data_IF_341063179972
#
_entry.id   IF_341063179972
#
_cell.length_a   1.000
_cell.length_b   1.000
_cell.length_c   1.000
_cell.angle_alpha   90.00
_cell.angle_beta   90.00
_cell.angle_gamma   90.00
#
_symmetry.space_group_name_H-M   'P 1'
#
loop_
_entity.id
_entity.type
_entity.pdbx_description
1 polymer ?
#
# COMPACT_ATOMS: atom_id res chain seq x y z
N UNK A 1 5.72 69.34 17.01
CA UNK A 1 4.54 68.98 17.37
C UNK A 1 4.31 67.50 17.57
N UNK A 2 5.20 66.92 18.55
CA UNK A 2 4.35 66.31 20.02
C UNK A 2 3.15 65.30 19.56
N UNK A 3 2.82 64.22 19.45
CA UNK A 3 2.87 63.65 20.53
C UNK A 3 2.94 61.99 20.90
N UNK A 4 3.59 61.85 22.19
CA UNK A 4 3.56 60.89 22.79
C UNK A 4 2.54 59.90 23.34
N UNK A 5 2.45 58.92 23.13
CA UNK A 5 1.61 57.57 23.61
C UNK A 5 2.48 56.80 24.55
N UNK A 6 2.35 56.26 25.98
CA UNK A 6 3.20 55.68 26.97
C UNK A 6 2.25 54.77 27.24
N UNK A 7 2.92 53.36 27.63
CA UNK A 7 1.85 52.35 28.28
C UNK A 7 1.01 51.65 27.47
N UNK A 8 1.28 50.67 28.19
CA UNK A 8 1.16 49.47 29.22
C UNK A 8 2.00 47.94 29.18
N UNK A 9 2.65 47.95 29.91
CA UNK A 9 3.11 46.30 30.37
C UNK A 9 1.72 44.95 30.11
N UNK A 10 1.98 44.26 29.63
CA UNK A 10 1.24 42.85 29.78
C UNK A 10 2.23 41.96 30.60
N UNK A 11 1.80 41.46 32.07
CA UNK A 11 2.89 40.04 32.56
C UNK A 11 2.02 39.14 31.79
N UNK A 12 2.49 37.91 30.93
CA UNK A 12 2.13 37.09 30.61
C UNK A 12 3.06 35.86 30.30
N UNK A 13 3.93 35.81 30.63
CA UNK A 13 5.46 34.63 30.71
C UNK A 13 5.58 33.86 31.73
N UNK A 14 5.19 33.93 32.92
CA UNK A 14 5.30 33.43 33.96
C UNK A 14 4.33 32.35 34.39
N UNK A 15 3.28 32.71 33.85
CA UNK A 15 1.95 31.42 33.75
C UNK A 15 1.85 30.52 32.95
N UNK A 16 3.04 30.34 31.87
CA UNK A 16 2.85 29.52 30.78
C UNK A 16 4.16 28.13 31.38
N UNK A 17 4.91 28.64 31.84
CA UNK A 17 6.17 28.04 32.72
C UNK A 17 4.99 27.46 34.29
N UNK A 18 4.17 27.50 34.64
CA UNK A 18 4.04 27.20 35.47
C UNK A 18 2.98 25.79 34.92
N UNK A 19 2.03 26.01 34.02
CA UNK A 19 1.56 25.13 33.49
C UNK A 19 2.11 24.07 32.92
N UNK A 20 2.99 24.15 32.24
CA UNK A 20 4.02 23.33 31.84
C UNK A 20 4.87 22.37 33.01
N UNK A 21 5.28 22.83 33.85
CA UNK A 21 5.98 22.03 35.25
C UNK A 21 4.50 21.65 35.82
N UNK A 22 2.81 22.05 36.21
CA UNK A 22 2.21 21.08 36.58
C UNK A 22 1.53 20.00 35.57
N UNK A 23 1.81 20.04 34.45
CA UNK A 23 1.19 19.04 33.32
C UNK A 23 2.50 17.72 33.26
N UNK A 24 3.83 18.39 33.85
CA UNK A 24 5.21 17.25 33.37
C UNK A 24 4.99 16.34 34.75
N UNK A 25 4.34 17.17 35.97
CA UNK A 25 4.56 16.46 37.46
C UNK A 25 3.34 15.53 37.47
N UNK A 26 2.22 15.95 36.62
CA UNK A 26 0.57 14.72 36.25
C UNK A 26 1.79 13.27 35.18
N UNK A 27 1.92 13.69 34.84
CA UNK A 27 2.73 12.57 33.81
C UNK A 27 3.45 11.83 34.58
N UNK A 28 4.40 12.28 35.01
CA UNK A 28 5.27 11.57 35.68
C UNK A 28 5.09 10.62 36.94
N UNK A 29 3.87 11.49 37.25
CA UNK A 29 3.01 10.46 38.61
C UNK A 29 2.40 9.39 37.69
N UNK A 30 1.35 9.23 36.65
CA UNK A 30 0.58 8.43 35.71
C UNK A 30 1.53 7.67 35.51
N UNK A 31 2.60 7.79 34.83
CA UNK A 31 4.12 6.75 34.15
C UNK A 31 4.31 5.72 35.92
N UNK A 32 4.81 6.71 37.02
CA UNK A 32 4.83 6.01 38.08
C UNK A 32 3.70 4.53 38.45
N UNK A 33 3.09 5.31 38.76
CA UNK A 33 1.28 4.52 39.03
C UNK A 33 1.17 3.61 37.79
N UNK A 34 1.31 3.76 36.55
CA UNK A 34 1.28 2.42 35.53
C UNK A 34 2.49 1.43 35.82
N UNK A 35 3.71 1.68 35.80
CA UNK A 35 4.99 1.14 36.19
C UNK A 35 5.05 0.68 37.45
N UNK A 36 4.04 0.75 38.04
CA UNK A 36 3.85 -0.07 39.81
C UNK A 36 2.79 -0.58 39.59
N UNK A 37 1.77 -0.43 38.87
CA UNK A 37 0.72 -1.69 38.88
C UNK A 37 1.43 -2.64 37.66
N UNK A 38 2.07 -2.66 36.74
CA UNK A 38 2.64 -3.50 36.10
C UNK A 38 3.98 -4.72 36.56
N UNK A 39 4.40 -4.06 37.58
CA UNK A 39 5.16 -4.57 39.02
C UNK A 39 4.17 -5.88 39.53
N UNK A 40 3.34 -4.99 40.03
CA UNK A 40 2.46 -5.41 40.85
C UNK A 40 1.90 -6.98 40.17
N UNK A 41 1.39 -6.69 39.23
CA UNK A 41 1.14 -7.63 38.43
C UNK A 41 2.18 -9.16 37.72
N UNK A 42 2.93 -8.27 37.76
CA UNK A 42 4.56 -9.57 37.22
C UNK A 42 4.64 -10.07 38.61
N UNK A 43 4.53 -9.30 39.89
CA UNK A 43 4.75 -10.05 41.07
C UNK A 43 3.97 -11.00 41.25
N UNK A 44 2.27 -10.66 41.24
CA UNK A 44 1.31 -11.80 41.61
C UNK A 44 1.65 -13.35 40.49
N UNK A 45 2.03 -13.02 39.35
CA UNK A 45 2.13 -14.00 38.30
C UNK A 45 3.81 -14.72 38.62
N UNK A 46 4.42 -14.33 39.05
CA UNK A 46 5.66 -14.92 39.53
C UNK A 46 5.46 -16.12 40.73
N UNK A 47 4.54 -15.62 41.40
CA UNK A 47 4.13 -15.98 42.37
C UNK A 47 3.38 -17.82 42.62
N UNK A 48 2.65 -18.08 41.56
CA UNK A 48 1.65 -19.15 40.94
C UNK A 48 2.70 -19.80 39.67
N UNK A 49 4.07 -19.16 39.21
CA UNK A 49 5.35 -20.01 38.56
C UNK A 49 5.91 -20.87 39.07
N UNK A 50 5.62 -20.92 40.71
CA UNK A 50 6.48 -21.91 41.75
C UNK A 50 6.00 -23.08 41.62
N UNK A 51 4.63 -23.32 41.19
CA UNK A 51 3.80 -24.48 40.91
C UNK A 51 4.29 -25.23 39.70
N UNK A 52 4.67 -24.95 38.60
CA UNK A 52 5.29 -25.41 37.24
C UNK A 52 6.55 -26.06 37.44
N UNK A 53 7.39 -25.20 37.66
CA UNK A 53 8.80 -25.81 37.80
C UNK A 53 9.13 -27.79 37.92
N UNK A 54 8.24 -28.56 37.91
CA UNK A 54 8.57 -29.92 38.26
C UNK A 54 7.98 -30.78 37.07
N UNK A 55 7.55 -30.22 36.01
CA UNK A 55 7.89 -30.74 34.68
C UNK A 55 8.54 -30.71 33.26
N UNK A 56 9.60 -31.76 33.10
CA UNK A 56 10.62 -31.71 32.03
C UNK A 56 9.75 -31.06 30.61
N UNK A 57 8.79 -30.90 30.70
CA UNK A 57 8.03 -31.00 29.66
C UNK A 57 7.98 -29.07 29.16
N UNK A 58 7.72 -28.89 29.68
CA UNK A 58 7.54 -27.32 29.69
C UNK A 58 8.23 -26.32 28.95
N UNK A 59 9.68 -26.23 28.74
CA UNK A 59 10.60 -25.82 27.95
C UNK A 59 10.28 -26.68 26.20
N UNK A 60 10.06 -27.65 26.17
CA UNK A 60 9.26 -27.81 24.17
C UNK A 60 8.24 -27.02 24.28
N UNK A 61 7.58 -26.74 24.87
CA UNK A 61 5.91 -26.01 24.73
C UNK A 61 6.07 -24.52 24.69
N UNK A 62 6.96 -23.86 25.29
CA UNK A 62 7.69 -22.46 25.10
C UNK A 62 8.01 -22.25 24.34
N UNK A 63 8.76 -22.99 23.27
CA UNK A 63 9.67 -22.99 21.91
C UNK A 63 8.63 -22.85 21.03
N UNK A 64 7.43 -24.26 21.01
CA UNK A 64 6.32 -23.85 20.01
C UNK A 64 5.48 -22.46 19.74
N UNK A 65 5.00 -21.89 21.09
CA UNK A 65 4.58 -20.71 20.87
C UNK A 65 5.17 -19.56 20.79
N UNK A 66 6.56 -19.78 21.06
CA UNK A 66 7.44 -18.32 20.40
C UNK A 66 7.54 -18.41 18.73
N UNK A 67 7.83 -19.60 18.49
CA UNK A 67 8.01 -19.70 16.68
C UNK A 67 6.47 -19.57 15.77
N UNK A 68 4.99 -19.72 16.46
CA UNK A 68 3.98 -19.36 16.06
C UNK A 68 3.22 -17.70 16.36
N UNK A 69 4.20 -17.08 17.75
CA UNK A 69 4.00 -15.96 17.52
C UNK A 69 4.89 -15.17 16.82
N UNK A 70 6.04 -14.92 16.30
CA UNK A 70 6.43 -14.74 15.62
C UNK A 70 6.00 -14.65 14.21
N UNK A 71 5.69 -15.62 13.88
CA UNK A 71 4.88 -15.67 11.98
C UNK A 71 4.04 -14.64 11.96
N UNK A 72 3.42 -14.52 13.03
CA UNK A 72 1.99 -13.80 13.36
C UNK A 72 2.12 -12.89 13.64
N UNK A 73 3.32 -11.97 14.15
CA UNK A 73 4.14 -10.70 13.99
C UNK A 73 4.60 -10.21 13.19
N UNK A 74 4.93 -10.80 11.82
CA UNK A 74 5.56 -10.94 10.60
C UNK A 74 4.55 -10.27 9.82
N UNK A 75 3.93 -11.69 9.70
CA UNK A 75 2.59 -10.84 8.71
C UNK A 75 1.55 -10.03 8.92
N UNK A 76 1.61 -9.47 10.42
CA UNK A 76 0.82 -8.46 11.22
C UNK A 76 1.20 -7.13 10.74
N UNK A 77 2.96 -6.89 10.87
CA UNK A 77 3.89 -6.36 10.94
C UNK A 77 4.30 -5.30 9.36
N UNK A 78 3.37 -5.81 8.26
CA UNK A 78 3.63 -5.08 6.97
C UNK A 78 2.21 -4.64 6.40
N UNK A 79 1.16 -3.95 7.72
CA UNK A 79 -0.05 -3.44 7.57
C UNK A 79 -0.45 -2.77 9.13
N UNK A 80 0.64 -1.76 8.97
CA UNK A 80 0.08 -0.21 9.56
C UNK A 80 1.39 0.94 9.57
N UNK A 81 2.02 1.43 8.97
CA UNK A 81 2.55 2.72 9.03
C UNK A 81 1.23 3.24 8.37
N UNK A 82 0.47 3.67 9.62
CA UNK A 82 -0.27 5.23 9.73
C UNK A 82 0.58 6.07 9.59
N UNK A 83 1.33 6.62 8.23
CA UNK A 83 1.35 8.04 8.28
C UNK A 83 0.52 8.69 7.20
N UNK A 84 0.04 9.62 7.23
CA UNK A 84 -0.69 10.89 6.34
C UNK A 84 0.09 11.14 5.13
N UNK A 85 0.71 10.04 5.00
CA UNK A 85 1.77 10.23 3.76
C UNK A 85 1.05 9.76 2.28
N UNK A 86 1.36 10.52 1.08
CA UNK A 86 1.29 9.74 -0.03
C UNK A 86 1.25 8.36 0.04
N UNK A 87 0.28 7.38 0.18
CA UNK A 87 0.34 5.95 -0.01
C UNK A 87 1.47 5.43 -1.13
N UNK A 88 2.20 4.63 -1.13
CA UNK A 88 2.70 3.88 -2.44
C UNK A 88 1.91 2.63 -2.97
N UNK A 89 1.21 2.76 -4.38
CA UNK A 89 0.59 1.57 -4.80
C UNK A 89 1.00 0.51 -5.53
N UNK A 90 1.45 -0.69 -5.41
CA UNK A 90 2.45 -1.55 -6.57
C UNK A 90 1.25 -1.65 -7.67
N UNK A 91 1.74 -0.88 -8.60
CA UNK A 91 1.08 -0.68 -10.41
C UNK A 91 1.51 -2.19 -11.10
N UNK A 92 0.52 -2.65 -12.42
CA UNK A 92 0.98 -2.99 -13.27
C UNK A 92 -0.33 -3.39 -14.29
N UNK A 93 0.50 -2.84 -15.72
CA UNK A 93 0.17 -3.02 -16.67
C UNK A 93 -0.37 -4.27 -17.57
N UNK A 94 -1.25 -4.52 -17.54
CA UNK A 94 -1.30 -5.76 -18.29
C UNK A 94 -2.01 -5.81 -19.92
N UNK A 95 -1.63 -6.57 -20.84
CA UNK A 95 -2.66 -6.41 -22.02
C UNK A 95 -2.57 -7.91 -22.36
N UNK A 96 -3.49 -8.47 -22.89
CA UNK A 96 -4.11 -9.86 -23.21
C UNK A 96 -4.87 -9.62 -24.52
N UNK A 97 -4.74 -10.56 -25.26
CA UNK A 97 -5.34 -10.96 -26.61
C UNK A 97 -5.55 -12.73 -26.68
N UNK A 98 -7.08 -12.72 -26.56
CA UNK A 98 -7.67 -14.30 -26.55
C UNK A 98 -7.66 -14.51 -28.02
N UNK A 99 -6.76 -15.17 -28.98
CA UNK A 99 -7.12 -15.16 -30.77
C UNK A 99 -8.28 -15.98 -31.06
N UNK A 100 -9.45 -16.35 -29.90
CA UNK A 100 -10.42 -17.09 -30.46
C UNK A 100 -10.32 -18.30 -31.48
N UNK A 101 -11.35 -18.98 -32.31
CA UNK A 101 -11.35 -19.45 -33.08
C UNK A 101 -10.12 -21.36 -32.79
N UNK A 102 -10.69 -22.21 -33.80
CA UNK A 102 -9.84 -23.78 -32.93
C UNK A 102 -8.81 -23.32 -33.70
N UNK A 103 -7.69 -22.50 -34.16
CA UNK A 103 -6.59 -22.74 -34.64
C UNK A 103 -5.76 -21.79 -33.82
N UNK A 104 -4.44 -21.97 -33.39
CA UNK A 104 -4.07 -21.46 -32.72
C UNK A 104 -2.82 -20.68 -33.52
N UNK A 105 -2.74 -19.51 -33.29
CA UNK A 105 -2.35 -18.66 -34.24
C UNK A 105 -0.70 -19.13 -34.68
N UNK A 106 0.13 -19.15 -35.54
CA UNK A 106 1.38 -19.63 -35.95
C UNK A 106 2.56 -18.49 -35.58
N UNK A 107 3.67 -18.96 -34.66
CA UNK A 107 4.64 -17.91 -33.96
C UNK A 107 5.93 -17.52 -35.31
N UNK A 108 6.31 -16.65 -35.03
CA UNK A 108 6.16 -15.32 -33.80
C UNK A 108 4.57 -14.79 -34.46
N UNK A 109 3.88 -14.02 -33.41
CA UNK A 109 2.52 -13.56 -33.17
C UNK A 109 3.29 -11.89 -33.07
N UNK A 110 3.37 -11.27 -33.89
CA UNK A 110 3.00 -9.64 -33.91
C UNK A 110 2.11 -8.97 -34.13
N UNK A 111 0.67 -9.72 -32.85
CA UNK A 111 -0.49 -8.98 -32.98
C UNK A 111 -0.47 -7.44 -32.48
N UNK A 112 0.05 -7.14 -31.37
CA UNK A 112 0.27 -5.78 -30.77
C UNK A 112 1.04 -4.91 -31.51
N UNK A 113 -0.17 -3.91 -32.15
CA UNK A 113 0.84 -3.00 -32.71
C UNK A 113 1.15 -1.75 -32.16
N UNK A 114 0.86 -1.09 -30.64
CA UNK A 114 1.01 -0.84 -29.86
C UNK A 114 0.45 -0.66 -28.40
N UNK A 115 1.38 -0.29 -27.46
CA UNK A 115 0.86 -0.41 -26.61
C UNK A 115 1.56 0.81 -25.67
N UNK A 116 0.35 1.72 -25.14
CA UNK A 116 0.80 3.25 -24.48
C UNK A 116 0.34 2.66 -23.01
N UNK A 117 1.45 2.71 -22.37
CA UNK A 117 1.56 3.41 -20.84
C UNK A 117 1.80 5.10 -20.62
N UNK A 118 1.08 5.25 -19.04
CA UNK A 118 1.21 6.62 -19.14
C UNK A 118 0.80 6.59 -17.60
N UNK A 119 1.82 7.14 -16.26
CA UNK A 119 1.63 7.41 -15.07
C UNK A 119 2.29 9.31 -14.77
N UNK A 120 1.30 9.58 -14.63
CA UNK A 120 1.36 11.16 -14.26
C UNK A 120 1.59 11.55 -15.82
N UNK A 121 2.40 12.59 -15.69
CA UNK A 121 2.74 13.08 -17.32
C UNK A 121 4.03 11.98 -18.36
N UNK A 122 4.30 11.02 -17.68
CA UNK A 122 5.52 9.85 -18.25
C UNK A 122 4.69 9.24 -19.13
N UNK A 123 4.45 9.50 -20.30
CA UNK A 123 4.22 8.16 -21.25
C UNK A 123 5.57 7.63 -22.33
N UNK A 124 5.09 5.83 -22.27
CA UNK A 124 5.79 5.32 -23.01
C UNK A 124 5.22 4.72 -24.39
N UNK A 125 5.50 4.37 -25.00
CA UNK A 125 4.87 3.75 -26.25
C UNK A 125 5.75 2.33 -26.57
N UNK A 126 5.23 1.22 -26.41
CA UNK A 126 5.78 0.20 -27.51
C UNK A 126 5.10 -0.46 -28.63
N UNK A 127 6.05 -0.90 -30.07
CA UNK A 127 5.35 -1.28 -31.31
C UNK A 127 5.89 -2.58 -31.39
N UNK A 128 5.45 -2.88 -32.00
CA UNK A 128 5.32 -4.00 -32.82
C UNK A 128 5.53 -5.47 -31.64
N UNK A 129 5.06 -5.38 -30.23
CA UNK A 129 5.13 -6.12 -29.21
C UNK A 129 4.73 -7.37 -29.68
N UNK A 130 5.17 -8.47 -29.06
CA UNK A 130 5.37 -9.83 -29.67
C UNK A 130 4.65 -10.35 -28.60
N UNK A 131 4.03 -11.53 -29.28
CA UNK A 131 3.36 -12.51 -27.86
C UNK A 131 1.51 -12.09 -28.23
N UNK A 132 0.75 -12.75 -27.03
CA UNK A 132 0.18 -12.75 -27.16
C UNK A 132 -0.47 -12.01 -25.41
N UNK A 133 0.63 -11.86 -24.76
CA UNK A 133 0.00 -11.26 -23.58
C UNK A 133 1.87 -10.16 -23.87
N UNK A 134 1.19 -9.17 -23.01
CA UNK A 134 2.24 -8.73 -22.65
C UNK A 134 1.98 -7.42 -20.60
N UNK A 135 2.93 -7.46 -20.40
CA UNK A 135 2.71 -6.64 -18.63
C UNK A 135 4.46 -5.61 -18.96
N UNK A 136 3.61 -4.66 -18.12
CA UNK A 136 4.98 -4.22 -17.84
C UNK A 136 6.03 -4.42 -15.90
N UNK A 137 5.40 -5.69 -15.82
CA UNK A 137 5.98 -6.06 -14.22
C UNK A 137 5.33 -5.25 -13.36
N UNK A 138 5.63 -5.10 -12.26
CA UNK A 138 5.06 -4.54 -10.90
C UNK A 138 6.00 -3.34 -10.78
N UNK A 139 5.55 -2.26 -10.61
CA UNK A 139 6.46 -0.73 -10.50
C UNK A 139 5.15 -0.44 -8.88
N UNK A 140 6.32 0.66 -8.28
CA UNK A 140 5.44 1.73 -7.36
C UNK A 140 5.37 3.28 -8.23
N UNK A 141 3.74 3.14 -7.85
CA UNK A 141 3.56 4.30 -7.98
C UNK A 141 3.27 5.20 -6.51
N UNK A 142 3.33 6.73 -6.61
CA UNK A 142 2.86 7.11 -4.96
C UNK A 142 1.44 7.65 -5.65
N UNK A 143 0.77 8.04 -4.74
CA UNK A 143 -0.40 8.56 -5.10
C UNK A 143 -1.12 9.78 -5.44
N UNK A 144 0.46 10.82 -5.04
CA UNK A 144 0.41 11.82 -6.15
C UNK A 144 0.45 12.03 -7.57
N UNK A 145 0.94 10.73 -7.78
CA UNK A 145 0.66 10.93 -9.52
C UNK A 145 -0.40 10.44 -10.15
N UNK A 146 -1.43 11.49 -9.94
CA UNK A 146 -3.29 11.10 -10.04
C UNK A 146 -3.73 10.48 -10.80
N UNK A 147 -2.77 10.08 -12.16
CA UNK A 147 -3.57 9.51 -12.99
C UNK A 147 -2.74 8.32 -13.84
N UNK A 148 -3.37 6.76 -13.83
CA UNK A 148 -2.63 5.98 -14.90
C UNK A 148 -3.54 5.82 -16.35
N UNK A 149 -3.01 6.18 -17.02
CA UNK A 149 -3.10 5.51 -18.28
C UNK A 149 -2.68 4.69 -19.12
N UNK A 150 -3.75 3.65 -20.03
CA UNK A 150 -3.19 2.60 -20.30
C UNK A 150 -4.09 1.94 -21.71
N UNK A 151 -3.45 2.26 -22.50
CA UNK A 151 -3.95 1.68 -23.83
C UNK A 151 -3.20 0.44 -25.07
N UNK A 152 -3.83 -0.17 -25.39
CA UNK A 152 -3.44 -1.57 -26.43
C UNK A 152 -4.15 -1.18 -27.69
N UNK A 153 -3.59 -1.54 -28.35
CA UNK A 153 -3.90 -0.94 -30.14
C UNK A 153 -3.28 -3.00 -30.56
N UNK A 154 -4.45 -3.90 -31.42
CA UNK A 154 -3.76 -5.24 -31.57
C UNK A 154 -4.74 -5.75 -33.00
N UNK A 155 -4.30 -6.01 -33.81
CA UNK A 155 -4.77 -7.07 -35.39
C UNK A 155 -5.38 -8.25 -35.07
N UNK A 156 -6.20 -8.26 -34.14
CA UNK A 156 -7.07 -9.58 -34.10
C UNK A 156 -7.25 -10.43 -35.31
N UNK A 157 -6.88 -11.73 -35.14
CA UNK A 157 -7.03 -12.61 -36.13
C UNK A 157 -8.64 -13.00 -36.43
N UNK A 158 -9.72 -13.18 -35.42
CA UNK A 158 -10.62 -13.77 -35.69
C UNK A 158 -11.72 -12.77 -35.41
N UNK A 159 -12.74 -12.88 -35.30
CA UNK A 159 -14.49 -12.50 -35.26
C UNK A 159 -14.70 -12.57 -33.90
N UNK A 160 -14.37 -13.87 -33.22
CA UNK A 160 -14.25 -14.10 -31.72
C UNK A 160 -13.05 -13.63 -30.99
N UNK A 161 -11.93 -13.69 -31.43
CA UNK A 161 -10.81 -12.48 -30.89
C UNK A 161 -11.22 -11.52 -29.72
N UNK A 162 -10.32 -11.38 -28.53
CA UNK A 162 -10.53 -10.47 -27.42
C UNK A 162 -9.05 -10.05 -27.24
N UNK A 163 -9.56 -9.07 -27.41
CA UNK A 163 -8.30 -7.56 -26.66
C UNK A 163 -8.67 -7.26 -25.24
N UNK A 164 -8.26 -7.80 -24.12
CA UNK A 164 -8.18 -7.46 -22.85
C UNK A 164 -7.59 -6.50 -22.47
N UNK A 165 -7.74 -5.07 -21.78
CA UNK A 165 -6.50 -4.24 -21.20
C UNK A 165 -6.82 -4.43 -19.77
N UNK A 166 -5.76 -4.00 -18.68
CA UNK A 166 -6.33 -4.23 -16.91
C UNK A 166 -5.34 -3.37 -16.62
N UNK A 167 -5.68 -2.61 -15.66
CA UNK A 167 -4.70 -1.91 -14.21
C UNK A 167 -4.93 -2.70 -13.22
N UNK A 168 -3.78 -3.43 -12.50
CA UNK A 168 -3.69 -4.09 -11.31
C UNK A 168 -3.33 -2.69 -10.44
N UNK A 169 -3.66 -2.62 -9.39
CA UNK A 169 -3.16 -2.32 -7.97
C UNK A 169 -3.46 -3.00 -7.11
N UNK A 170 -2.35 -3.29 -6.27
CA UNK A 170 -1.81 -3.80 -5.08
C UNK A 170 -2.06 -5.11 -5.31
N UNK A 171 -2.13 -5.75 -6.43
CA UNK A 171 -2.76 -7.13 -6.88
C UNK A 171 -4.35 -7.38 -6.93
N UNK A 172 -4.88 -6.29 -7.04
CA UNK A 172 -6.39 -6.67 -7.40
C UNK A 172 -6.54 -5.54 -8.73
N UNK A 173 -7.81 -6.19 -9.68
CA UNK A 173 -8.00 -5.59 -10.60
C UNK A 173 -8.99 -4.40 -10.18
N UNK A 174 -8.26 -3.08 -10.54
CA UNK A 174 -8.54 -1.70 -10.84
C UNK A 174 -9.47 -1.31 -11.92
N UNK A 175 -9.03 -1.47 -13.08
CA UNK A 175 -9.59 -1.24 -14.15
C UNK A 175 -9.23 -2.12 -15.47
N UNK A 176 -10.40 -2.50 -15.81
CA UNK A 176 -10.23 -3.72 -16.97
C UNK A 176 -11.49 -3.46 -18.28
N UNK A 177 -10.83 -3.50 -19.36
CA UNK A 177 -11.77 -3.00 -20.67
C UNK A 177 -10.89 -4.40 -21.75
N UNK A 178 -12.32 -4.64 -22.24
CA UNK A 178 -12.52 -6.04 -23.12
C UNK A 178 -12.90 -5.41 -24.37
N UNK A 179 -12.30 -5.87 -25.83
CA UNK A 179 -13.04 -5.72 -26.94
C UNK A 179 -12.97 -7.00 -27.47
N UNK A 180 -14.03 -7.27 -28.32
CA UNK A 180 -14.35 -8.42 -29.33
C UNK A 180 -14.33 -7.80 -30.78
N UNK A 181 -13.19 -9.04 -31.68
CA UNK A 181 -13.97 -8.86 -33.19
C UNK A 181 -12.39 -8.84 -33.67
N UNK A 182 -12.59 -8.91 -34.94
CA UNK A 182 -11.24 -9.18 -36.07
C UNK A 182 -10.70 -7.64 -36.48
N UNK A 183 -9.70 -7.68 -36.90
CA UNK A 183 -8.81 -6.70 -37.77
C UNK A 183 -8.51 -5.92 -36.62
N UNK A 184 -7.49 -4.73 -36.92
CA UNK A 184 -7.39 -3.80 -36.16
C UNK A 184 -8.31 -3.51 -34.49
N UNK A 185 -7.87 -2.97 -33.31
CA UNK A 185 -8.72 -2.69 -32.54
C UNK A 185 -8.07 -2.51 -31.29
N UNK A 186 -8.54 -1.46 -30.40
CA UNK A 186 -7.97 -0.45 -29.71
C UNK A 186 -9.23 -0.93 -28.09
N UNK A 187 -8.06 -1.02 -26.69
CA UNK A 187 -8.79 -0.81 -25.43
C UNK A 187 -8.09 0.44 -24.80
N UNK A 188 -8.84 0.80 -23.74
CA UNK A 188 -8.01 1.28 -23.15
C UNK A 188 -8.63 1.74 -22.16
N UNK A 189 -8.19 2.13 -21.21
CA UNK A 189 -8.77 2.38 -19.12
C UNK A 189 -7.75 3.60 -18.67
N UNK A 190 -8.59 4.03 -18.09
CA UNK A 190 -7.74 5.11 -17.20
C UNK A 190 -8.36 5.47 -15.92
N UNK A 191 -6.99 4.80 -14.97
CA UNK A 191 -7.51 4.76 -13.40
C UNK A 191 -7.34 6.41 -12.62
N UNK A 192 -7.92 7.03 -11.92
CA UNK A 192 -7.61 8.34 -10.93
C UNK A 192 -7.21 7.55 -9.24
N UNK A 193 -6.13 8.00 -8.85
CA UNK A 193 -6.03 8.38 -7.24
C UNK A 193 -6.92 8.92 -6.30
N UNK A 194 -7.31 10.33 -7.46
CA UNK A 194 -8.28 11.18 -7.00
C UNK A 194 -9.77 10.72 -6.88
N UNK A 195 -10.15 10.37 -5.40
CA UNK A 195 -11.41 10.20 -5.35
C UNK A 195 -12.36 11.55 -6.01
N UNK A 196 -13.16 11.88 -7.25
CA UNK A 196 -13.69 13.02 -7.64
C UNK A 196 -15.24 12.64 -6.75
#
# INVERSE_FOLDING_TARGET
>A
MSHKAKLTRYTGFTDLIFFANLCWKIFIKVIFILIKSLYLKHKNLFGEMKQFYKSKNLLKLSFLFAVLFSVTVVVNSCKKDDDDGYVDHVVQFETKITPGGTTPPTAPIHIFKTIVTQVGTNQQTLYDTEGLTWSSGEFFVNSSQSQLNFAANANLPNPDSKLTVTIWIDGEVAETATVTGNGVKSAAVAHSFLEL
#
